data_IF_787909267791
#
_entry.id   IF_787909267791
#
_cell.length_a   1.000
_cell.length_b   1.000
_cell.length_c   1.000
_cell.angle_alpha   90.00
_cell.angle_beta   90.00
_cell.angle_gamma   90.00
#
_symmetry.space_group_name_H-M   'P 1'
#
loop_
_entity.id
_entity.type
_entity.pdbx_description
1 polymer ?
#
# COMPACT_ATOMS: atom_id res chain seq x y z
N UNK A 1 -1.25 -24.66 24.19
CA UNK A 1 -1.43 -23.11 23.36
C UNK A 1 -1.68 -23.71 21.77
N UNK A 2 -3.22 -23.50 21.28
CA UNK A 2 -3.28 -23.45 19.49
C UNK A 2 -2.97 -22.18 19.04
N UNK A 3 -1.67 -22.56 18.10
CA UNK A 3 -1.89 -21.60 17.10
C UNK A 3 -2.97 -20.93 16.80
N UNK A 4 -2.77 -19.32 17.19
CA UNK A 4 -3.82 -18.54 16.84
C UNK A 4 -3.61 -18.24 15.08
N UNK A 5 -4.40 -19.13 14.41
CA UNK A 5 -4.54 -19.04 12.79
C UNK A 5 -4.68 -17.07 12.43
N UNK A 6 -3.60 -17.35 11.52
CA UNK A 6 -3.85 -15.73 11.15
C UNK A 6 -4.96 -15.20 10.75
N UNK A 7 -5.72 -14.16 11.21
CA UNK A 7 -6.78 -13.26 10.63
C UNK A 7 -6.27 -13.15 9.10
N UNK A 8 -7.37 -14.12 8.81
CA UNK A 8 -7.57 -14.50 6.96
C UNK A 8 -7.89 -12.82 6.40
N UNK A 9 -7.07 -11.71 6.18
CA UNK A 9 -6.91 -10.27 5.62
C UNK A 9 -7.48 -10.51 4.43
N UNK A 10 -8.72 -10.54 4.13
CA UNK A 10 -9.62 -10.07 3.12
C UNK A 10 -9.19 -8.88 2.37
N UNK A 11 -7.93 -9.47 1.41
CA UNK A 11 -7.65 -8.18 0.51
C UNK A 11 -8.51 -7.36 -0.50
N UNK A 12 -8.96 -6.10 0.00
CA UNK A 12 -10.00 -5.30 -0.16
C UNK A 12 -10.23 -5.14 -2.03
N UNK A 13 -11.31 -5.62 -2.32
CA UNK A 13 -11.87 -6.02 -3.53
C UNK A 13 -11.29 -4.62 -4.74
N UNK A 14 -10.88 -3.44 -4.56
CA UNK A 14 -10.75 -2.19 -5.16
C UNK A 14 -8.93 -2.21 -5.54
N UNK A 15 -8.40 -3.30 -4.71
CA UNK A 15 -6.81 -3.12 -4.43
C UNK A 15 -6.36 -4.50 -5.56
N UNK A 16 -6.33 -4.52 -6.60
CA UNK A 16 -6.37 -5.61 -7.84
C UNK A 16 -5.33 -4.46 -8.68
N UNK A 17 -4.55 -5.38 -9.75
CA UNK A 17 -4.00 -4.69 -10.83
C UNK A 17 -4.30 -4.09 -12.09
N UNK A 18 -5.65 -4.57 -12.00
CA UNK A 18 -6.56 -4.07 -13.03
C UNK A 18 -6.76 -2.28 -12.70
N UNK A 19 -6.22 -2.19 -11.42
CA UNK A 19 -7.00 -1.18 -10.98
C UNK A 19 -5.93 0.28 -10.39
N UNK A 20 -4.56 -0.82 -10.60
CA UNK A 20 -3.64 -0.04 -10.75
C UNK A 20 -3.39 1.38 -11.70
N UNK A 21 -3.32 2.27 -11.30
CA UNK A 21 -2.99 3.37 -12.45
C UNK A 21 -1.21 4.31 -12.09
N UNK A 22 -0.27 4.27 -13.03
CA UNK A 22 0.44 4.41 -12.72
C UNK A 22 1.67 3.39 -13.77
N UNK A 23 2.91 3.13 -13.80
CA UNK A 23 3.80 2.31 -14.26
C UNK A 23 3.30 1.23 -15.00
N UNK A 24 2.70 1.08 -16.15
CA UNK A 24 2.56 -0.21 -16.68
C UNK A 24 3.67 -1.33 -16.05
N UNK A 25 4.87 -1.06 -16.58
CA UNK A 25 6.39 -1.25 -16.72
C UNK A 25 6.12 -1.95 -15.38
N UNK A 26 6.24 -1.12 -14.00
CA UNK A 26 6.26 -1.87 -12.69
C UNK A 26 4.74 -2.44 -12.38
N UNK A 27 4.26 -2.37 -12.81
CA UNK A 27 2.40 -3.21 -12.53
C UNK A 27 2.91 -4.96 -12.95
N UNK A 28 3.65 -5.10 -14.13
CA UNK A 28 3.54 -6.08 -14.87
C UNK A 28 5.12 -6.79 -13.94
N UNK A 29 6.11 -6.40 -13.78
CA UNK A 29 7.11 -7.08 -13.42
C UNK A 29 6.32 -7.65 -11.94
N UNK A 30 6.04 -6.62 -11.02
CA UNK A 30 5.42 -6.97 -9.52
C UNK A 30 3.81 -8.35 -9.70
N UNK A 31 3.20 -8.03 -10.96
CA UNK A 31 2.39 -9.18 -11.50
C UNK A 31 3.12 -10.49 -11.48
N UNK A 32 4.38 -10.92 -12.54
CA UNK A 32 4.88 -11.69 -12.68
C UNK A 32 5.46 -12.25 -11.74
N UNK A 33 6.27 -11.28 -11.00
CA UNK A 33 6.41 -11.81 -8.92
C UNK A 33 5.79 -12.44 -8.72
N UNK A 34 4.03 -11.86 -8.71
CA UNK A 34 3.43 -12.12 -7.48
C UNK A 34 2.72 -13.89 -7.53
N UNK A 35 2.70 -13.92 -9.24
CA UNK A 35 2.24 -14.85 -10.30
C UNK A 35 3.27 -16.18 -9.69
N UNK A 36 4.77 -16.12 -9.37
CA UNK A 36 5.45 -17.29 -9.85
C UNK A 36 6.42 -17.28 -11.10
N UNK A 37 6.08 -16.40 -11.72
CA UNK A 37 6.41 -16.55 -13.41
C UNK A 37 8.50 -16.07 -13.08
N UNK A 38 8.27 -15.12 -11.90
CA UNK A 38 9.94 -14.68 -11.96
C UNK A 38 10.35 -14.76 -10.30
N UNK A 39 11.50 -15.12 -9.95
CA UNK A 39 11.88 -14.98 -8.72
C UNK A 39 12.74 -14.22 -8.08
N UNK A 40 12.53 -12.74 -8.92
CA UNK A 40 13.07 -11.78 -8.51
C UNK A 40 12.57 -11.00 -7.11
N UNK A 41 13.44 -10.55 -6.40
CA UNK A 41 12.96 -9.89 -4.75
C UNK A 41 12.60 -8.26 -5.68
N UNK A 42 11.60 -7.65 -4.95
CA UNK A 42 11.59 -6.52 -5.64
C UNK A 42 11.60 -5.40 -4.07
N UNK A 43 12.41 -4.09 -4.65
CA UNK A 43 12.18 -3.24 -3.61
C UNK A 43 11.35 -1.69 -4.59
N UNK A 44 9.95 -1.64 -4.08
CA UNK A 44 9.76 -0.30 -4.34
C UNK A 44 9.86 1.04 -3.24
N UNK A 45 10.28 1.89 -4.19
CA UNK A 45 10.74 3.08 -3.47
C UNK A 45 9.24 4.03 -3.89
N UNK A 46 8.97 5.23 -3.25
CA UNK A 46 8.31 5.79 -3.79
C UNK A 46 7.54 6.91 -2.62
N UNK A 47 7.36 8.28 -2.91
CA UNK A 47 6.24 8.93 -1.59
C UNK A 47 4.96 8.20 -1.55
N UNK A 48 4.46 9.15 -0.26
CA UNK A 48 3.58 8.37 0.35
C UNK A 48 2.04 8.84 -0.78
N UNK A 49 1.18 8.01 -1.31
CA UNK A 49 0.40 7.94 -2.63
C UNK A 49 0.65 7.50 -3.88
N UNK A 50 1.90 6.94 -3.90
CA UNK A 50 2.49 6.56 -5.39
C UNK A 50 2.41 5.42 -5.70
N UNK A 51 1.46 4.67 -4.86
CA UNK A 51 0.54 3.52 -5.15
C UNK A 51 1.17 2.29 -4.78
N UNK A 52 2.50 2.15 -3.90
CA UNK A 52 3.04 1.43 -3.15
C UNK A 52 2.33 -0.29 -2.73
N UNK A 53 1.40 0.64 -1.29
CA UNK A 53 0.41 -0.86 -1.01
C UNK A 53 -0.19 -1.08 -1.75
N UNK A 54 -0.82 -0.54 -2.40
CA UNK A 54 -1.76 -1.17 -4.16
C UNK A 54 -1.25 -2.26 -4.52
N UNK A 55 -0.22 -2.12 -4.76
CA UNK A 55 0.81 -2.93 -5.86
C UNK A 55 1.07 -4.04 -4.52
N UNK A 56 1.25 -3.78 -3.56
CA UNK A 56 1.76 -5.13 -2.78
C UNK A 56 0.00 -6.13 -2.35
N UNK A 57 -0.55 -4.74 -2.03
CA UNK A 57 -1.98 -5.96 -2.17
C UNK A 57 -2.72 -6.78 -3.24
N UNK A 58 -2.07 -5.92 -3.94
CA UNK A 58 -2.65 -6.57 -5.59
C UNK A 58 -1.82 -7.66 -5.56
N UNK A 59 -0.41 -8.32 -5.49
CA UNK A 59 0.13 -8.67 -5.91
C UNK A 59 -0.01 -10.03 -4.67
N UNK A 60 -0.42 -9.98 -3.53
CA UNK A 60 -1.02 -10.54 -2.29
C UNK A 60 -2.32 -11.35 -3.01
N UNK A 61 -3.23 -10.58 -3.41
CA UNK A 61 -4.56 -10.86 -3.75
C UNK A 61 -4.31 -12.07 -5.38
N UNK A 62 -3.25 -11.94 -6.14
CA UNK A 62 -3.45 -12.18 -7.49
C UNK A 62 -2.22 -13.92 -7.23
N UNK A 63 -1.61 -13.87 -6.05
CA UNK A 63 -0.95 -15.02 -5.27
C UNK A 63 -1.75 -16.11 -4.83
N UNK A 64 -2.85 -15.52 -3.90
CA UNK A 64 -3.77 -16.24 -3.49
C UNK A 64 -3.65 -15.83 -1.75
N UNK A 65 -5.06 -15.89 -1.03
CA UNK A 65 -4.98 -15.45 0.38
C UNK A 65 -4.34 -16.42 1.59
N UNK A 66 -3.79 -17.80 0.96
CA UNK A 66 -3.34 -18.64 1.29
C UNK A 66 -1.76 -18.73 1.17
N UNK A 67 -1.13 -18.31 0.20
CA UNK A 67 0.38 -18.09 -0.56
C UNK A 67 0.80 -16.87 -0.27
N UNK A 68 0.62 -15.73 0.00
CA UNK A 68 0.65 -14.44 0.63
C UNK A 68 0.31 -13.98 1.95
N UNK A 69 1.53 -13.40 2.49
CA UNK A 69 1.39 -12.64 3.66
C UNK A 69 1.80 -11.23 3.57
N UNK A 70 1.01 -10.53 4.27
CA UNK A 70 1.34 -9.00 3.75
C UNK A 70 1.56 -8.25 5.07
N UNK A 71 2.79 -7.40 5.50
CA UNK A 71 3.22 -6.60 6.93
C UNK A 71 3.27 -5.35 6.54
N UNK A 72 2.48 -4.95 7.29
CA UNK A 72 2.38 -3.28 7.54
C UNK A 72 3.32 -2.95 8.25
N UNK A 73 4.58 -2.93 8.38
CA UNK A 73 5.67 -2.64 9.31
C UNK A 73 5.73 -1.47 10.26
N UNK A 74 4.95 -0.67 10.12
CA UNK A 74 4.51 0.80 11.14
C UNK A 74 3.60 0.25 11.86
N UNK A 75 2.75 -1.09 11.97
CA UNK A 75 1.99 -1.49 12.56
C UNK A 75 2.66 -2.70 13.84
N UNK A 76 4.00 -2.94 13.46
CA UNK A 76 5.06 -3.84 14.21
C UNK A 76 6.00 -3.39 14.51
N UNK A 77 6.20 -2.32 14.31
CA UNK A 77 7.71 -1.82 14.76
C UNK A 77 7.65 -2.30 16.41
N UNK A 78 9.15 -2.19 17.08
CA UNK A 78 9.43 -2.99 17.91
C UNK A 78 8.80 -4.43 18.73
N UNK A 79 8.24 -5.01 17.85
CA UNK A 79 8.04 -6.71 17.59
C UNK A 79 7.86 -7.60 16.20
N UNK A 80 8.92 -6.92 15.90
CA UNK A 80 9.28 -7.37 14.38
C UNK A 80 9.24 -8.77 14.16
N UNK A 81 10.40 -9.50 15.29
CA UNK A 81 11.11 -10.84 15.29
C UNK A 81 9.88 -11.78 15.40
N UNK A 82 9.09 -11.33 16.68
CA UNK A 82 7.69 -12.20 16.96
C UNK A 82 6.82 -11.92 15.59
N UNK A 83 6.19 -11.04 15.26
CA UNK A 83 5.67 -10.95 13.96
C UNK A 83 5.85 -11.88 12.46
N UNK A 84 7.63 -11.78 12.63
CA UNK A 84 7.74 -12.37 10.99
C UNK A 84 7.81 -14.40 11.21
N UNK A 85 7.52 -14.65 12.57
CA UNK A 85 7.96 -15.86 12.87
C UNK A 85 7.02 -17.01 12.05
N UNK A 86 7.94 -17.81 11.10
CA UNK A 86 7.32 -18.72 10.09
C UNK A 86 6.74 -17.80 8.95
N UNK A 87 7.11 -16.71 8.36
CA UNK A 87 7.05 -15.87 7.23
C UNK A 87 7.56 -16.46 6.20
N UNK A 88 8.52 -17.04 5.99
CA UNK A 88 9.48 -17.53 5.04
C UNK A 88 8.55 -18.72 4.45
N UNK A 89 8.15 -19.22 5.32
CA UNK A 89 6.91 -20.74 4.55
C UNK A 89 6.20 -20.25 3.65
N UNK A 90 6.15 -18.53 3.66
CA UNK A 90 4.63 -17.96 2.97
C UNK A 90 5.20 -18.32 1.06
N UNK A 91 4.64 -18.50 0.33
CA UNK A 91 5.04 -18.53 -1.31
C UNK A 91 5.29 -16.88 -1.74
N UNK A 92 4.81 -15.90 -1.15
CA UNK A 92 4.65 -14.61 -1.31
C UNK A 92 4.61 -13.70 0.08
N UNK A 93 5.93 -12.92 0.43
CA UNK A 93 5.72 -12.09 1.78
C UNK A 93 6.21 -10.42 0.88
N UNK A 94 5.08 -9.75 1.26
CA UNK A 94 4.83 -8.39 0.97
C UNK A 94 5.03 -7.37 2.19
N UNK A 95 6.11 -6.70 2.14
CA UNK A 95 6.38 -5.72 3.42
C UNK A 95 6.54 -3.99 3.14
N UNK A 96 5.67 -3.56 3.68
CA UNK A 96 5.09 -2.42 3.78
C UNK A 96 5.99 -1.44 4.60
N UNK A 97 6.25 -0.10 4.37
CA UNK A 97 6.85 0.57 5.04
C UNK A 97 8.06 0.51 6.00
N UNK A 98 9.43 0.19 5.20
CA UNK A 98 10.55 -0.27 5.64
C UNK A 98 11.23 1.03 6.25
N UNK A 99 11.10 2.09 6.03
CA UNK A 99 11.02 3.19 6.73
C UNK A 99 10.67 3.21 7.96
N UNK A 100 9.64 2.54 8.33
CA UNK A 100 8.74 3.13 9.57
C UNK A 100 9.65 1.91 10.65
N UNK A 101 11.07 1.40 10.45
CA UNK A 101 11.89 0.18 11.20
C UNK A 101 13.01 0.78 11.00
N UNK A 102 13.44 1.83 10.15
CA UNK A 102 14.94 2.32 9.73
C UNK A 102 14.83 3.08 11.20
N UNK A 103 15.89 2.46 11.73
CA UNK A 103 17.07 3.49 13.37
C UNK A 103 16.55 2.30 14.33
N UNK A 104 15.64 1.60 13.83
CA UNK A 104 15.20 0.32 15.08
C UNK A 104 16.24 -0.53 14.88
N UNK A 105 17.68 -0.55 15.72
CA UNK A 105 18.21 -2.03 15.20
C UNK A 105 17.68 -3.06 15.52
N UNK A 106 16.99 -3.60 16.84
CA UNK A 106 16.02 -4.74 17.00
C UNK A 106 15.32 -5.47 15.49
N UNK A 107 14.54 -4.15 15.29
CA UNK A 107 13.67 -4.35 14.07
C UNK A 107 14.45 -4.69 12.72
N UNK A 108 15.21 -3.72 12.67
CA UNK A 108 16.43 -4.31 11.32
C UNK A 108 17.21 -5.68 11.37
N UNK A 109 17.56 -5.79 12.28
CA UNK A 109 17.97 -7.40 12.86
C UNK A 109 17.45 -8.10 12.33
N UNK A 110 16.01 -8.15 12.69
CA UNK A 110 15.00 -9.57 12.65
C UNK A 110 14.52 -9.62 11.11
N UNK A 111 14.34 -8.19 10.43
CA UNK A 111 14.16 -8.26 9.01
C UNK A 111 15.25 -8.69 8.33
N UNK A 112 16.63 -8.55 8.63
CA UNK A 112 17.92 -8.88 7.93
C UNK A 112 18.00 -10.61 8.52
N UNK A 113 17.53 -11.11 9.18
CA UNK A 113 16.99 -12.58 9.46
C UNK A 113 16.26 -13.36 9.12
N UNK A 114 14.88 -12.70 8.83
CA UNK A 114 13.90 -12.85 7.91
C UNK A 114 14.45 -12.72 6.19
N UNK A 115 15.35 -11.49 5.81
CA UNK A 115 15.64 -12.11 4.93
C UNK A 115 16.22 -13.24 4.35
N UNK A 116 17.71 -13.51 5.02
CA UNK A 116 18.30 -14.46 5.15
C UNK A 116 17.62 -16.31 5.19
N UNK A 117 16.83 -16.17 6.05
CA UNK A 117 15.72 -17.27 5.44
C UNK A 117 14.82 -17.22 4.82
N UNK A 118 14.38 -16.39 4.44
CA UNK A 118 13.25 -16.40 2.65
C UNK A 118 14.04 -16.63 1.72
N UNK A 119 15.19 -16.46 1.85
CA UNK A 119 15.94 -16.76 0.93
C UNK A 119 16.70 -17.79 0.67
N UNK A 120 17.10 -18.63 1.87
CA UNK A 120 17.24 -20.26 2.03
C UNK A 120 15.81 -21.16 1.48
N UNK A 121 14.44 -20.45 1.96
CA UNK A 121 13.31 -21.50 1.55
C UNK A 121 12.50 -21.01 0.34
N UNK A 122 13.67 -19.85 -0.52
CA UNK A 122 12.92 -19.96 -2.06
C UNK A 122 11.79 -18.77 -2.16
N UNK A 123 11.57 -17.69 -1.11
CA UNK A 123 10.40 -17.46 -0.49
C UNK A 123 10.10 -15.81 -1.67
N UNK A 124 9.43 -15.84 -2.09
CA UNK A 124 9.24 -14.37 -2.95
C UNK A 124 9.17 -13.06 -2.19
N UNK A 125 10.04 -12.00 -2.03
CA UNK A 125 9.57 -10.86 -1.40
C UNK A 125 9.55 -9.30 -1.93
N UNK A 126 8.70 -8.81 -1.56
CA UNK A 126 8.54 -7.23 -2.19
C UNK A 126 8.87 -6.44 -1.14
N UNK A 127 9.29 -6.04 -1.14
CA UNK A 127 9.60 -4.64 0.05
C UNK A 127 8.89 -3.34 -0.72
N UNK A 128 8.40 -2.07 -0.23
CA UNK A 128 8.41 -1.40 -0.45
C UNK A 128 8.52 0.08 0.85
N UNK A 129 9.21 1.10 0.48
CA UNK A 129 9.58 1.96 1.10
C UNK A 129 8.80 3.69 0.91
N UNK A 130 9.18 4.33 1.46
CA UNK A 130 9.29 5.90 1.04
C UNK A 130 10.31 6.07 0.24
N UNK A 131 11.59 5.75 0.30
CA UNK A 131 12.99 5.73 -0.43
C UNK A 131 13.69 4.93 -0.85
N UNK A 132 14.48 4.79 -1.71
CA UNK A 132 15.74 3.88 -1.97
C UNK A 132 16.39 3.54 -0.61
N UNK A 133 16.76 2.45 -0.52
CA UNK A 133 17.84 1.77 0.62
C UNK A 133 19.01 2.87 0.81
N UNK A 134 19.39 3.00 0.27
CA UNK A 134 20.58 4.29 0.31
C UNK A 134 20.45 5.58 1.32
N UNK A 135 19.01 6.02 1.04
CA UNK A 135 18.30 6.62 1.20
C UNK A 135 18.03 6.92 2.76
N UNK A 136 17.46 5.60 3.33
CA UNK A 136 16.84 5.17 4.24
C UNK A 136 18.06 5.41 5.91
N UNK A 137 17.44 5.57 6.54
CA UNK A 137 18.65 5.89 7.96
C UNK A 137 18.51 4.25 8.75
N UNK A 138 18.89 3.28 7.88
CA UNK A 138 19.23 2.01 8.50
C UNK A 138 20.50 2.14 8.89
N UNK A 139 20.80 1.33 10.42
CA UNK A 139 21.79 1.34 11.18
C UNK A 139 22.20 -0.04 10.69
N UNK A 140 21.34 -1.17 10.72
CA UNK A 140 22.22 -2.57 9.78
C UNK A 140 22.57 -2.00 8.83
N UNK A 141 24.02 -2.57 8.16
CA UNK A 141 24.64 -2.27 6.89
C UNK A 141 24.65 -3.35 6.03
N UNK A 142 24.54 -4.86 6.64
CA UNK A 142 24.28 -5.99 6.03
C UNK A 142 22.74 -5.86 5.22
N UNK A 143 21.57 -5.48 6.45
CA UNK A 143 20.43 -4.97 5.28
C UNK A 143 20.27 -4.14 4.65
N UNK A 144 21.05 -2.87 4.88
CA UNK A 144 20.98 -2.23 3.79
C UNK A 144 21.40 -2.42 2.52
N UNK A 145 22.79 -3.43 2.33
CA UNK A 145 23.10 -4.15 1.76
C UNK A 145 22.09 -5.36 0.51
N UNK A 146 21.78 -6.07 1.31
CA UNK A 146 20.75 -6.61 0.82
C UNK A 146 19.45 -6.30 0.11
N UNK A 147 18.76 -5.13 0.78
CA UNK A 147 17.84 -4.24 0.23
C UNK A 147 18.47 -3.51 -1.19
N UNK A 148 19.53 -3.02 -1.42
CA UNK A 148 20.20 -2.53 -2.47
C UNK A 148 20.12 -3.82 -3.30
N UNK A 149 20.53 -5.48 -2.92
CA UNK A 149 20.60 -6.26 -4.15
C UNK A 149 19.43 -6.39 -4.85
N UNK A 150 18.11 -5.85 -4.45
CA UNK A 150 16.50 -6.01 -5.08
C UNK A 150 16.56 -5.27 -6.44
N UNK A 151 15.58 -6.16 -7.21
CA UNK A 151 14.95 -5.31 -8.33
C UNK A 151 14.45 -3.78 -7.87
N UNK A 152 15.50 -2.61 -7.76
CA UNK A 152 14.44 -1.55 -7.33
C UNK A 152 13.92 -0.82 -8.45
N UNK A 153 12.33 -0.59 -8.13
CA UNK A 153 11.42 0.36 -8.99
C UNK A 153 10.93 1.47 -8.50
N UNK A 154 10.78 2.50 -9.08
CA UNK A 154 10.58 3.88 -8.20
C UNK A 154 8.95 4.04 -8.86
N UNK A 155 8.70 4.54 -8.02
CA UNK A 155 7.05 4.52 -8.22
C UNK A 155 7.07 6.31 -7.84
N UNK A 156 6.53 7.16 -9.17
CA UNK A 156 6.13 8.57 -9.07
C UNK A 156 4.57 8.50 -8.85
N UNK A 157 4.15 9.48 -7.66
CA UNK A 157 3.16 10.16 -7.35
C UNK A 157 2.08 10.27 -8.75
N UNK A 158 1.14 9.97 -8.74
CA UNK A 158 0.07 10.39 -9.83
C UNK A 158 -0.11 11.73 -9.65
N UNK A 159 0.03 12.77 -10.77
CA UNK A 159 -0.77 13.63 -11.12
C UNK A 159 -2.09 14.12 -11.03
N UNK A 160 -2.55 14.81 -11.05
CA UNK A 160 -4.03 15.57 -10.76
C UNK A 160 -4.99 14.66 -11.41
N UNK A 161 -4.03 14.74 -12.62
CA UNK A 161 -5.59 14.04 -13.61
C UNK A 161 -5.38 12.69 -13.41
N UNK A 162 -4.58 11.90 -12.76
CA UNK A 162 -4.60 10.26 -12.39
C UNK A 162 -4.95 10.10 -11.02
N UNK A 163 -4.95 11.03 -9.99
CA UNK A 163 -5.45 11.10 -8.63
C UNK A 163 -7.47 10.79 -9.16
N UNK A 164 -7.47 12.38 -9.88
CA UNK A 164 -9.43 12.29 -10.74
C UNK A 164 -9.45 10.30 -10.63
N UNK A 165 -8.78 10.00 -12.14
CA UNK A 165 -9.16 8.89 -12.60
C UNK A 165 -9.06 7.65 -11.53
N UNK A 166 -8.26 7.86 -10.28
CA UNK A 166 -8.22 6.84 -9.59
C UNK A 166 -9.89 6.87 -8.34
N UNK A 167 -10.28 8.12 -8.02
CA UNK A 167 -11.08 8.65 -7.26
C UNK A 167 -12.20 8.26 -8.18
N UNK A 168 -12.73 8.50 -9.41
CA UNK A 168 -13.46 8.05 -10.21
C UNK A 168 -13.83 6.41 -10.37
N UNK A 169 -12.82 5.75 -10.77
CA UNK A 169 -12.76 4.37 -10.82
C UNK A 169 -13.33 3.45 -9.32
N UNK A 170 -12.58 3.72 -8.65
CA UNK A 170 -13.46 3.60 -7.11
C UNK A 170 -14.68 3.53 -7.02
N UNK A 171 -15.52 5.05 -7.08
CA UNK A 171 -16.60 5.40 -6.84
C UNK A 171 -17.28 5.27 -8.08
N UNK A 172 -17.20 4.44 -9.30
CA UNK A 172 -17.70 3.75 -9.93
C UNK A 172 -17.98 2.17 -9.11
N UNK A 173 -16.81 1.35 -8.89
CA UNK A 173 -16.88 0.55 -8.75
C UNK A 173 -18.22 -0.03 -7.32
N UNK A 174 -18.50 0.98 -6.72
CA UNK A 174 -19.52 1.28 -5.53
C UNK A 174 -20.86 1.46 -6.04
N UNK A 175 -20.91 2.09 -7.21
CA UNK A 175 -21.88 2.68 -7.63
C UNK A 175 -22.12 3.95 -7.57
N UNK A 176 -21.11 4.66 -7.09
CA UNK A 176 -21.43 5.91 -6.74
C UNK A 176 -20.69 6.75 -8.33
N UNK A 177 -21.11 7.64 -8.39
CA UNK A 177 -21.39 8.68 -9.29
C UNK A 177 -20.86 10.10 -9.06
N UNK A 178 -19.46 10.34 -9.27
CA UNK A 178 -18.85 11.66 -8.81
C UNK A 178 -18.66 12.75 -9.71
N UNK A 179 -19.67 13.74 -10.11
CA UNK A 179 -19.49 14.52 -10.92
C UNK A 179 -17.57 15.34 -11.18
N UNK A 180 -17.28 15.86 -12.08
CA UNK A 180 -16.27 16.83 -12.03
C UNK A 180 -16.79 18.18 -10.96
N UNK A 181 -17.92 18.63 -10.56
CA UNK A 181 -18.02 19.85 -9.56
C UNK A 181 -17.61 18.80 -8.00
N UNK A 182 -18.21 17.48 -7.78
CA UNK A 182 -17.72 17.06 -6.67
C UNK A 182 -16.18 16.45 -6.67
N UNK A 183 -15.22 16.25 -7.36
CA UNK A 183 -14.00 16.31 -7.54
C UNK A 183 -13.24 17.76 -6.97
N UNK A 184 -13.71 18.44 -8.32
CA UNK A 184 -13.10 19.82 -7.86
C UNK A 184 -13.23 20.10 -6.78
N UNK A 185 -14.73 20.48 -5.86
CA UNK A 185 -14.91 20.32 -4.61
C UNK A 185 -13.90 19.71 -3.36
N UNK A 186 -13.82 18.17 -3.58
CA UNK A 186 -13.03 17.38 -3.31
C UNK A 186 -11.45 18.21 -2.80
N UNK A 187 -10.89 17.66 -4.12
CA UNK A 187 -9.25 18.00 -4.47
C UNK A 187 -8.95 19.44 -3.91
N UNK A 188 -10.12 20.75 -3.83
CA UNK A 188 -9.97 21.81 -3.32
C UNK A 188 -10.20 21.81 -1.80
N UNK A 189 -10.70 20.72 -1.25
CA UNK A 189 -11.23 20.93 0.62
C UNK A 189 -10.01 20.10 1.13
N UNK A 190 -10.02 18.75 0.80
CA UNK A 190 -8.94 18.21 1.29
C UNK A 190 -7.69 17.70 1.39
N UNK A 191 -7.54 18.49 0.18
CA UNK A 191 -6.10 18.37 0.05
C UNK A 191 -5.88 17.14 -1.73
N UNK A 192 -4.19 17.00 -1.80
CA UNK A 192 -4.09 16.05 -2.89
C UNK A 192 -3.41 15.06 -2.48
N UNK A 193 -3.84 14.59 -1.28
CA UNK A 193 -3.15 13.19 -0.81
C UNK A 193 -4.39 12.31 -1.10
N UNK A 194 -4.15 11.09 -1.68
CA UNK A 194 -4.65 10.26 -2.21
C UNK A 194 -5.01 9.42 -1.11
N UNK A 195 -4.14 8.89 0.02
CA UNK A 195 -4.66 8.18 1.25
C UNK A 195 -5.87 8.88 1.66
N UNK A 196 -6.27 10.24 1.76
CA UNK A 196 -6.71 11.06 2.51
C UNK A 196 -7.96 11.18 1.45
N UNK A 197 -7.89 11.18 0.57
CA UNK A 197 -9.40 11.34 -0.55
C UNK A 197 -9.90 9.80 -0.78
N UNK A 198 -9.08 8.61 -0.93
CA UNK A 198 -9.82 7.50 -0.66
C UNK A 198 -10.17 7.53 0.92
N UNK A 199 -10.00 7.46 1.57
CA UNK A 199 -10.33 6.98 3.10
C UNK A 199 -11.88 8.09 2.95
N UNK A 200 -11.87 9.13 2.49
CA UNK A 200 -12.68 10.52 2.27
C UNK A 200 -14.01 9.52 1.67
N UNK A 201 -13.82 8.91 0.56
CA UNK A 201 -14.80 7.98 -0.30
C UNK A 201 -15.33 7.33 0.31
N UNK A 202 -14.58 6.65 1.23
CA UNK A 202 -15.12 5.65 1.79
C UNK A 202 -16.42 5.88 2.96
N UNK A 203 -15.93 6.65 3.86
CA UNK A 203 -16.85 7.54 4.55
C UNK A 203 -18.15 7.96 3.91
N UNK A 204 -18.13 8.57 2.58
CA UNK A 204 -18.94 8.74 1.70
C UNK A 204 -19.59 8.06 1.54
N UNK A 205 -19.34 6.90 0.90
CA UNK A 205 -19.94 5.94 0.04
C UNK A 205 -21.03 4.81 1.69
N UNK A 206 -20.55 5.02 2.46
CA UNK A 206 -21.66 4.56 4.00
C UNK A 206 -22.46 5.68 4.36
N UNK A 207 -22.11 7.13 3.87
CA UNK A 207 -23.34 8.02 4.13
C UNK A 207 -24.37 8.25 3.37
N UNK A 208 -23.71 7.89 2.25
CA UNK A 208 -24.72 8.17 1.03
C UNK A 208 -25.68 6.74 1.15
N UNK A 209 -25.32 5.58 1.22
CA UNK A 209 -26.01 4.60 1.36
C UNK A 209 -27.19 4.95 2.39
N UNK A 210 -27.00 4.79 3.37
CA UNK A 210 -27.25 5.16 4.76
C UNK A 210 -28.32 6.28 4.75
N UNK A 211 -27.87 7.55 3.54
CA UNK A 211 -28.81 8.72 3.55
C UNK A 211 -29.84 8.46 2.40
N UNK A 212 -29.70 7.76 1.40
CA UNK A 212 -30.22 6.95 -0.05
C UNK A 212 -29.91 8.07 -0.92
N UNK A 213 -28.77 9.00 -0.93
CA UNK A 213 -28.70 9.90 -1.70
C UNK A 213 -27.14 10.34 -2.40
N UNK A 214 -27.30 11.01 -3.49
CA UNK A 214 -26.32 10.72 -5.08
C UNK A 214 -25.46 12.25 -3.80
N UNK A 215 -24.22 11.30 -3.94
CA UNK A 215 -23.32 12.43 -3.81
C UNK A 215 -23.03 13.55 -4.49
N UNK A 216 -23.38 15.29 -3.55
CA UNK A 216 -23.36 16.21 -4.20
C UNK A 216 -22.86 17.22 -3.85
N UNK A 217 -22.45 18.05 -4.12
CA UNK A 217 -21.51 19.55 -3.24
C UNK A 217 -22.67 20.12 -1.99
N UNK A 218 -23.57 19.72 -2.22
CA UNK A 218 -24.43 20.27 -1.17
C UNK A 218 -24.03 19.19 -0.10
N UNK A 219 -24.13 17.66 -0.54
CA UNK A 219 -23.80 16.77 0.63
C UNK A 219 -22.73 16.66 1.06
N UNK A 220 -21.87 16.82 0.27
CA UNK A 220 -20.25 17.13 1.04
C UNK A 220 -20.39 18.03 1.80
N UNK A 221 -20.59 19.44 1.44
CA UNK A 221 -21.03 20.58 2.62
C UNK A 221 -21.33 19.96 3.96
N UNK A 222 -22.03 18.80 4.17
CA UNK A 222 -23.02 18.67 5.31
C UNK A 222 -21.88 17.70 5.85
N UNK A 223 -21.04 16.91 5.44
CA UNK A 223 -20.14 16.10 6.17
C UNK A 223 -18.64 16.86 6.44
N UNK A 224 -17.89 17.52 5.91
CA UNK A 224 -17.34 18.43 5.29
C UNK A 224 -17.35 19.30 6.43
N UNK A 225 -16.58 19.41 7.75
CA UNK A 225 -16.41 20.70 8.37
C UNK A 225 -15.77 21.93 7.53
N UNK A 226 -16.59 23.04 7.64
CA UNK A 226 -16.09 24.41 7.22
C UNK A 226 -14.65 24.29 7.65
N UNK A 227 -14.13 24.47 6.78
CA UNK A 227 -11.98 24.79 6.54
C UNK A 227 -12.36 25.70 7.17
N UNK A 228 -11.71 26.18 8.36
CA UNK A 228 -10.66 27.21 8.75
C UNK A 228 -10.24 27.71 7.74
N UNK A 229 -10.24 29.20 7.22
CA UNK A 229 -10.31 29.72 6.03
C UNK A 229 -8.85 30.49 6.22
N UNK A 230 -8.00 30.59 6.10
CA UNK A 230 -6.84 31.28 6.78
C UNK A 230 -6.98 32.53 5.79
N UNK A 231 -7.57 33.32 5.34
CA UNK A 231 -8.32 34.21 4.87
C UNK A 231 -8.99 35.13 4.74
N UNK A 232 -9.53 35.48 5.99
CA UNK A 232 -10.15 36.84 6.78
C UNK A 232 -9.80 37.25 7.90
#
# INVERSE_FOLDING_TARGET
MSPQLPLALRFPADQRFQDFIGSEGVRDLVSAVACGEHNHWLYLAGATGSGKTHLLLAACAEAGEQRATYFPLAAMAGRLEQAMVGAEMSGLVCLDGVEAIAGHREDEVALFHFHNRARAEGTRVIYAASAMPTALPLVVPDLASRLEQCTRLALTPLDEAGRREVLTRRASRRGLELDDAVLDYLFRRVGRDLGTLTALLDRLDRESLAAQRRITVPFLRQFLPAANDPGR
#
